data_IF_376231269659
#
_entry.id   IF_376231269659
#
_cell.length_a   1.000
_cell.length_b   1.000
_cell.length_c   1.000
_cell.angle_alpha   90.00
_cell.angle_beta   90.00
_cell.angle_gamma   90.00
#
_symmetry.space_group_name_H-M   'P 1'
#
loop_
_entity.id
_entity.type
_entity.pdbx_description
1 polymer ?
#
# COMPACT_ATOMS: atom_id res chain seq x y z
N UNK A 1 -18.47 36.08 -7.88
CA UNK A 1 -18.94 34.83 -7.45
C UNK A 1 -19.17 34.34 -9.41
N UNK A 2 -18.45 33.24 -9.83
CA UNK A 2 -18.44 32.65 -11.27
C UNK A 2 -19.84 32.47 -11.53
N UNK A 3 -20.65 33.21 -12.50
CA UNK A 3 -22.18 33.00 -13.07
C UNK A 3 -23.31 33.28 -11.77
N UNK A 4 -22.84 34.00 -10.98
CA UNK A 4 -23.92 34.75 -9.95
C UNK A 4 -24.78 33.42 -8.89
N UNK A 5 -23.82 32.49 -8.65
CA UNK A 5 -24.23 31.67 -7.70
C UNK A 5 -24.34 30.18 -8.45
N UNK A 6 -24.78 30.38 -9.95
CA UNK A 6 -25.54 29.16 -10.78
C UNK A 6 -24.16 27.95 -10.92
N UNK A 7 -24.91 26.16 -10.88
CA UNK A 7 -24.18 25.42 -11.37
C UNK A 7 -23.36 25.14 -12.40
N UNK A 8 -22.75 24.66 -13.00
CA UNK A 8 -22.07 24.44 -14.55
C UNK A 8 -23.20 23.99 -15.12
N UNK A 9 -24.01 23.26 -14.85
CA UNK A 9 -25.39 22.72 -15.80
C UNK A 9 -26.34 23.27 -16.45
N UNK A 10 -26.43 24.62 -14.87
CA UNK A 10 -27.43 25.67 -15.58
C UNK A 10 -26.52 26.46 -16.50
N UNK A 11 -25.70 26.85 -16.27
CA UNK A 11 -24.76 27.97 -17.25
C UNK A 11 -24.63 27.30 -18.60
N UNK A 12 -24.25 25.70 -19.12
CA UNK A 12 -23.92 25.32 -19.91
C UNK A 12 -25.73 25.28 -20.82
N UNK A 13 -26.67 24.76 -20.18
CA UNK A 13 -28.49 24.92 -20.53
C UNK A 13 -28.49 26.48 -21.22
N UNK A 14 -27.75 27.56 -20.58
CA UNK A 14 -28.18 28.32 -20.85
C UNK A 14 -26.95 29.18 -21.89
N UNK A 15 -25.78 28.68 -22.00
CA UNK A 15 -24.94 28.83 -23.24
C UNK A 15 -25.52 28.25 -24.51
N UNK A 16 -26.24 27.30 -24.35
CA UNK A 16 -26.51 26.26 -25.92
C UNK A 16 -27.26 26.87 -25.90
N UNK A 17 -28.54 27.17 -25.24
CA UNK A 17 -29.58 28.38 -25.55
C UNK A 17 -29.64 29.91 -26.44
N UNK A 18 -28.06 29.99 -25.98
CA UNK A 18 -27.31 31.42 -26.85
C UNK A 18 -26.06 31.37 -26.96
N UNK A 19 -25.99 30.44 -28.09
CA UNK A 19 -24.66 30.17 -28.45
C UNK A 19 -23.60 31.36 -29.42
N UNK A 20 -24.03 32.48 -29.37
CA UNK A 20 -23.21 33.68 -29.52
C UNK A 20 -23.00 34.24 -28.52
N UNK A 21 -23.17 34.38 -27.42
CA UNK A 21 -22.98 35.09 -26.12
C UNK A 21 -21.48 34.33 -25.50
N UNK A 22 -20.50 35.06 -26.04
CA UNK A 22 -18.87 34.88 -25.69
C UNK A 22 -18.80 35.00 -24.17
N UNK A 23 -19.72 35.54 -23.22
CA UNK A 23 -19.11 35.45 -22.17
C UNK A 23 -19.89 34.45 -21.04
N UNK A 24 -21.10 33.87 -21.78
CA UNK A 24 -21.64 32.93 -21.38
C UNK A 24 -20.63 31.41 -21.31
N UNK A 25 -20.08 31.54 -22.58
CA UNK A 25 -19.19 30.26 -22.85
C UNK A 25 -17.77 30.55 -22.13
N UNK A 26 -17.05 31.36 -22.22
CA UNK A 26 -15.91 31.73 -20.92
C UNK A 26 -16.89 30.89 -19.35
N UNK A 27 -17.99 31.86 -19.27
CA UNK A 27 -18.05 31.07 -17.64
C UNK A 27 -18.41 29.67 -17.52
N UNK A 28 -18.99 29.12 -18.35
CA UNK A 28 -19.07 27.49 -18.62
C UNK A 28 -17.73 27.20 -18.70
N UNK A 29 -16.95 27.58 -19.33
CA UNK A 29 -15.40 27.42 -19.45
C UNK A 29 -14.50 26.85 -18.09
N UNK A 30 -14.81 28.59 -17.22
CA UNK A 30 -14.88 28.36 -16.20
C UNK A 30 -14.81 27.23 -15.18
N UNK A 31 -16.21 27.18 -14.85
CA UNK A 31 -17.07 26.64 -14.00
C UNK A 31 -16.41 25.05 -14.45
N UNK A 32 -16.08 24.35 -15.75
CA UNK A 32 -16.05 23.35 -16.01
C UNK A 32 -15.15 23.13 -15.26
N UNK A 33 -13.81 23.41 -15.45
CA UNK A 33 -12.47 23.46 -14.66
C UNK A 33 -12.41 23.77 -13.32
N UNK A 34 -12.96 24.59 -12.56
CA UNK A 34 -13.22 24.13 -11.20
C UNK A 34 -13.96 23.13 -10.91
N UNK A 35 -14.82 22.32 -11.19
CA UNK A 35 -15.18 21.29 -11.19
C UNK A 35 -14.49 20.54 -11.49
N UNK A 36 -13.94 20.00 -11.82
CA UNK A 36 -12.63 18.78 -12.90
C UNK A 36 -11.86 19.08 -11.75
N UNK A 37 -11.41 20.61 -11.23
CA UNK A 37 -10.07 20.29 -10.45
C UNK A 37 -10.21 20.20 -9.36
N UNK A 38 -11.87 20.62 -8.49
CA UNK A 38 -12.24 19.58 -7.33
C UNK A 38 -12.18 18.62 -7.27
N UNK A 39 -12.78 17.48 -8.21
CA UNK A 39 -12.84 16.51 -8.57
C UNK A 39 -11.60 15.42 -8.56
N UNK A 40 -11.03 16.11 -8.97
CA UNK A 40 -9.28 15.68 -9.26
C UNK A 40 -8.39 16.03 -7.72
N UNK A 41 -8.84 16.82 -6.84
CA UNK A 41 -8.66 16.92 -5.74
C UNK A 41 -8.76 16.06 -4.78
N UNK A 42 -10.16 16.04 -4.80
CA UNK A 42 -11.34 15.13 -3.83
C UNK A 42 -10.64 13.45 -4.15
N UNK A 43 -10.22 12.83 -5.86
CA UNK A 43 -9.48 11.51 -5.89
C UNK A 43 -8.47 11.76 -5.25
N UNK A 44 -7.31 12.91 -5.43
CA UNK A 44 -6.29 12.57 -5.15
C UNK A 44 -6.07 12.32 -3.37
N UNK A 45 -7.26 13.10 -2.69
CA UNK A 45 -7.57 13.25 -1.32
C UNK A 45 -7.74 11.78 -0.74
N UNK A 46 -8.33 11.22 -1.58
CA UNK A 46 -9.42 9.64 -1.35
C UNK A 46 -7.95 8.80 -1.29
N UNK A 47 -6.96 8.96 -2.43
CA UNK A 47 -5.95 7.77 -2.83
C UNK A 47 -5.01 8.23 -1.53
N UNK A 48 -4.68 9.43 -1.17
CA UNK A 48 -3.85 9.67 0.00
C UNK A 48 -3.85 9.20 1.36
N UNK A 49 -5.20 9.27 1.51
CA UNK A 49 -6.28 8.75 2.68
C UNK A 49 -5.54 6.93 2.76
N UNK A 50 -6.17 6.17 1.98
CA UNK A 50 -6.21 5.02 1.68
C UNK A 50 -4.37 5.11 1.84
N UNK A 51 -3.25 5.46 1.03
CA UNK A 51 -2.21 5.25 0.89
C UNK A 51 -1.68 5.46 2.37
N UNK A 52 -2.19 6.49 3.28
CA UNK A 52 -1.83 6.53 4.88
C UNK A 52 -2.27 5.38 5.19
N UNK A 53 -3.12 4.83 5.27
CA UNK A 53 -3.54 3.72 5.72
C UNK A 53 -2.89 2.67 5.20
N UNK A 54 -2.82 2.09 3.69
CA UNK A 54 -1.86 1.03 3.80
C UNK A 54 0.12 1.23 4.38
N UNK A 55 -0.02 2.35 4.67
CA UNK A 55 1.72 2.32 5.16
C UNK A 55 1.35 2.35 6.46
N UNK A 56 0.28 2.34 7.39
CA UNK A 56 0.31 2.14 8.79
C UNK A 56 0.56 0.26 9.25
N UNK A 57 -0.56 -0.21 7.62
CA UNK A 57 -1.35 -1.17 7.70
C UNK A 57 0.41 -1.98 7.57
N UNK A 58 1.35 -1.88 6.11
CA UNK A 58 2.69 -2.35 6.13
C UNK A 58 3.61 -2.71 7.22
N UNK A 59 3.48 -1.48 7.94
CA UNK A 59 4.43 -1.37 9.35
C UNK A 59 4.12 -2.58 10.16
N UNK A 60 2.82 -2.68 10.41
CA UNK A 60 2.40 -3.73 10.94
C UNK A 60 2.67 -4.96 10.96
N UNK A 61 2.59 -5.20 9.43
CA UNK A 61 2.31 -6.46 8.80
C UNK A 61 4.40 -6.85 8.69
N UNK A 62 4.88 -5.69 8.29
CA UNK A 62 6.38 -5.76 8.56
C UNK A 62 7.11 -6.23 10.04
N UNK A 63 6.56 -5.57 11.31
CA UNK A 63 6.40 -6.28 12.67
C UNK A 63 6.11 -7.39 12.92
N UNK A 64 4.95 -7.78 11.93
CA UNK A 64 4.71 -8.85 12.42
C UNK A 64 5.33 -10.31 11.43
N UNK A 65 5.97 -10.05 10.13
CA UNK A 65 6.63 -10.82 9.63
C UNK A 65 8.23 -11.37 10.19
N UNK A 66 8.91 -9.90 11.14
CA UNK A 66 9.96 -9.84 11.00
C UNK A 66 9.77 -10.78 12.36
N UNK A 67 8.44 -10.98 13.39
CA UNK A 67 8.43 -11.60 14.94
C UNK A 67 8.65 -13.14 14.31
N UNK A 68 7.56 -13.16 13.10
CA UNK A 68 8.04 -14.98 12.61
C UNK A 68 9.25 -15.27 11.87
N UNK A 69 9.74 -14.63 11.33
CA UNK A 69 10.95 -14.41 10.96
C UNK A 69 12.59 -15.18 12.03
N UNK A 70 12.12 -14.64 13.17
CA UNK A 70 12.94 -14.68 14.09
C UNK A 70 12.85 -15.82 15.05
N UNK A 71 11.27 -16.17 15.32
CA UNK A 71 10.79 -17.49 15.72
C UNK A 71 11.58 -18.98 14.74
N UNK A 72 10.75 -18.59 13.41
CA UNK A 72 11.66 -19.56 12.70
C UNK A 72 13.17 -19.38 12.66
N UNK A 73 14.11 -18.93 12.93
CA UNK A 73 15.74 -18.61 13.06
C UNK A 73 15.60 -19.03 14.26
N UNK A 74 14.81 -19.03 15.50
CA UNK A 74 15.08 -19.54 16.62
C UNK A 74 15.00 -21.37 16.79
N UNK A 75 13.76 -21.85 16.08
CA UNK A 75 13.49 -22.91 15.64
C UNK A 75 14.65 -23.61 15.28
N UNK A 76 14.92 -23.33 13.93
CA UNK A 76 15.94 -23.71 12.93
C UNK A 76 17.51 -23.70 13.77
N UNK A 77 17.96 -22.78 14.87
CA UNK A 77 18.74 -22.78 16.01
C UNK A 77 18.59 -24.01 16.41
N UNK A 78 17.98 -24.13 17.09
CA UNK A 78 17.31 -25.03 18.29
C UNK A 78 17.68 -26.67 17.67
N UNK A 79 17.52 -26.47 16.87
CA UNK A 79 17.35 -28.01 15.76
C UNK A 79 19.09 -28.48 14.89
N UNK A 80 19.55 -27.29 14.54
CA UNK A 80 21.29 -26.99 15.10
C UNK A 80 22.33 -27.68 15.56
N UNK A 81 21.48 -27.27 16.77
CA UNK A 81 22.66 -27.77 18.43
C UNK A 81 21.97 -28.95 18.66
N UNK A 82 20.71 -29.45 18.35
CA UNK A 82 20.80 -30.94 18.78
C UNK A 82 21.52 -31.97 17.64
N UNK A 83 21.42 -31.39 16.35
CA UNK A 83 21.90 -32.24 15.74
C UNK A 83 23.02 -32.55 15.86
N UNK A 84 23.98 -31.69 16.32
CA UNK A 84 25.76 -31.65 17.35
C UNK A 84 26.01 -32.29 17.93
N UNK A 85 24.75 -32.59 18.84
CA UNK A 85 24.21 -33.57 19.92
C UNK A 85 24.71 -35.19 19.72
N UNK A 86 24.17 -36.06 18.21
CA UNK A 86 23.86 -37.32 17.97
C UNK A 86 24.72 -37.55 17.62
N UNK A 87 26.19 -36.94 17.05
CA UNK A 87 27.24 -37.09 16.26
C UNK A 87 28.37 -37.96 16.84
N UNK A 88 28.38 -38.12 18.29
CA UNK A 88 29.21 -38.37 18.80
C UNK A 88 28.59 -39.93 19.83
N UNK A 89 28.62 -40.38 19.22
CA UNK A 89 28.84 -41.96 20.43
C UNK A 89 29.44 -43.56 18.94
N UNK A 90 29.90 -42.78 17.89
CA UNK A 90 30.46 -43.83 17.02
C UNK A 90 31.98 -44.05 16.86
N UNK A 91 32.74 -43.52 17.79
CA UNK A 91 34.40 -43.23 18.03
C UNK A 91 35.24 -44.18 19.22
N UNK A 92 33.92 -44.96 19.84
CA UNK A 92 34.02 -45.96 20.47
C UNK A 92 33.84 -47.67 20.63
N UNK A 93 34.45 -47.97 19.69
CA UNK A 93 34.10 -49.32 19.48
C UNK A 93 36.11 -49.97 18.91
N UNK A 94 36.62 -49.48 20.21
CA UNK A 94 37.95 -49.95 20.04
C UNK A 94 38.02 -51.43 19.77
N UNK A 95 38.80 -52.33 18.60
CA UNK A 95 38.65 -53.84 18.42
C UNK A 95 39.62 -54.05 18.65
N UNK A 96 39.56 -54.57 20.58
CA UNK A 96 40.34 -55.25 21.69
C UNK A 96 40.06 -56.82 21.36
N UNK A 97 39.51 -57.06 20.06
CA UNK A 97 39.91 -58.96 20.08
C UNK A 97 39.86 -59.09 19.10
N UNK A 98 41.15 -59.50 18.35
CA UNK A 98 41.55 -60.14 17.62
C UNK A 98 43.02 -60.65 17.99
N UNK A 99 43.26 -61.39 18.90
CA UNK A 99 44.36 -62.81 18.82
C UNK A 99 45.18 -62.96 17.71
N UNK A 100 45.89 -62.67 18.09
CA UNK A 100 47.01 -63.85 17.83
C UNK A 100 48.53 -63.39 19.07
#
# INVERSE_FOLDING_TARGET
EIAGGQTYSQVSTKAQANPTDTKLAGQVQTLFRGETLRGLLLNAYGWWTIGTYALYAAIGLAVAAFAVLVALAFEVFVWLRERRKVALPFVAAEPQRALA
#
